data_IF_320760762017
#
_entry.id   IF_320760762017
#
_cell.length_a   1.000
_cell.length_b   1.000
_cell.length_c   1.000
_cell.angle_alpha   90.00
_cell.angle_beta   90.00
_cell.angle_gamma   90.00
#
_symmetry.space_group_name_H-M   'P 1'
#
loop_
_entity.id
_entity.type
_entity.pdbx_description
1 polymer ?
#
# COMPACT_ATOMS: atom_id res chain seq x y z
N UNK A 1 16.78 11.72 -5.15
CA UNK A 1 15.97 13.10 -5.49
C UNK A 1 14.40 12.40 -4.87
N UNK A 2 13.53 12.32 -4.71
CA UNK A 2 12.14 11.74 -4.36
C UNK A 2 11.04 12.64 -5.52
N UNK A 3 10.81 12.06 -6.28
CA UNK A 3 9.64 12.60 -7.26
C UNK A 3 8.41 11.76 -6.97
N UNK A 4 7.33 12.88 -6.42
CA UNK A 4 5.98 13.38 -5.47
C UNK A 4 5.11 12.47 -6.82
N UNK A 5 4.21 11.50 -6.83
CA UNK A 5 2.82 11.24 -7.82
C UNK A 5 1.67 11.57 -6.77
N UNK A 6 0.82 12.55 -7.60
CA UNK A 6 -0.42 12.20 -6.85
C UNK A 6 -1.17 11.47 -7.39
N UNK A 7 -1.93 10.51 -6.43
CA UNK A 7 -2.64 9.19 -6.61
C UNK A 7 -4.32 9.91 -6.60
N UNK A 8 -4.71 10.54 -5.51
CA UNK A 8 -6.46 11.20 -5.55
C UNK A 8 -6.63 12.00 -4.56
N UNK A 9 -7.79 12.80 -4.60
CA UNK A 9 -7.72 13.03 -3.30
C UNK A 9 -7.93 12.53 -2.25
N UNK A 10 -7.63 12.86 -1.16
CA UNK A 10 -7.70 11.79 0.28
C UNK A 10 -9.10 11.79 0.71
N UNK A 11 -10.07 12.73 0.20
CA UNK A 11 -11.54 12.53 0.57
C UNK A 11 -11.90 11.46 0.11
N UNK A 12 -11.32 11.07 -0.78
CA UNK A 12 -12.08 9.72 -2.09
C UNK A 12 -11.32 8.07 -1.28
N UNK A 13 -10.42 8.44 -0.45
CA UNK A 13 -10.05 7.47 0.10
C UNK A 13 -10.44 7.27 1.68
N UNK A 14 -11.29 6.76 2.10
CA UNK A 14 -12.29 6.48 3.08
C UNK A 14 -11.16 5.52 3.89
N UNK A 15 -11.28 5.53 5.17
CA UNK A 15 -10.54 4.63 6.48
C UNK A 15 -10.69 3.36 6.48
N UNK A 16 -9.76 2.54 5.91
CA UNK A 16 -10.11 0.99 5.59
C UNK A 16 -10.34 0.94 4.14
N UNK A 17 -10.42 2.06 3.16
CA UNK A 17 -10.29 1.97 1.62
C UNK A 17 -8.79 1.89 1.06
N UNK A 18 -8.92 2.11 -0.25
CA UNK A 18 -7.00 1.85 -0.85
C UNK A 18 -7.57 2.54 -2.06
N UNK A 19 -6.62 3.01 -2.60
CA UNK A 19 -6.80 3.12 -4.31
C UNK A 19 -5.14 2.68 -4.95
N UNK A 20 -5.15 2.44 -6.21
CA UNK A 20 -4.63 2.11 -6.52
C UNK A 20 -3.45 3.29 -7.90
N UNK A 21 -1.90 3.24 -7.95
CA UNK A 21 -1.62 3.61 -9.41
C UNK A 21 -0.25 3.21 -9.86
N UNK A 22 -0.11 3.32 -10.76
CA UNK A 22 0.73 2.86 -11.77
C UNK A 22 2.35 3.33 -11.51
N UNK A 23 3.78 2.79 -10.92
CA UNK A 23 4.80 3.85 -10.60
C UNK A 23 5.73 3.58 -11.25
N UNK A 24 5.98 3.90 -12.65
CA UNK A 24 7.29 3.28 -13.26
C UNK A 24 7.04 1.46 -14.04
N UNK A 25 6.00 1.16 -14.29
CA UNK A 25 5.33 -0.08 -14.33
C UNK A 25 5.01 -0.75 -13.55
N UNK A 26 5.29 -0.31 -11.83
CA UNK A 26 4.56 -1.11 -10.57
C UNK A 26 3.77 -0.53 -10.47
N UNK A 27 2.13 -1.42 -9.59
CA UNK A 27 1.20 -0.87 -9.10
C UNK A 27 1.71 -1.20 -7.37
N UNK A 28 1.07 -0.05 -6.86
CA UNK A 28 1.17 0.79 -5.79
C UNK A 28 -0.05 0.92 -4.97
N UNK A 29 -0.29 0.30 -3.89
CA UNK A 29 -1.23 0.51 -2.92
C UNK A 29 -1.16 1.66 -2.23
N UNK A 30 -1.95 2.58 -2.20
CA UNK A 30 -2.67 3.24 -1.06
C UNK A 30 -3.48 3.02 -0.25
N UNK A 31 -3.23 2.95 0.92
CA UNK A 31 -4.19 2.62 1.99
C UNK A 31 -4.59 3.80 3.13
N UNK A 32 -5.41 3.93 3.34
CA UNK A 32 -6.21 5.12 4.42
C UNK A 32 -6.37 4.24 5.96
N UNK A 33 -5.54 3.99 6.52
CA UNK A 33 -5.66 3.47 7.76
C UNK A 33 -5.53 4.55 8.89
N UNK A 34 -6.79 4.72 9.35
CA UNK A 34 -7.45 5.45 10.08
C UNK A 34 -7.05 7.35 10.22
N UNK A 35 -7.19 7.64 9.06
CA UNK A 35 -6.91 9.01 8.59
C UNK A 35 -5.21 9.20 7.89
N UNK A 36 -4.60 8.12 8.30
CA UNK A 36 -3.01 7.90 8.14
C UNK A 36 -2.77 7.47 6.26
N UNK A 37 -2.03 7.25 5.77
CA UNK A 37 -2.04 6.77 4.41
C UNK A 37 -0.55 5.98 4.20
N UNK A 38 -0.80 5.12 3.62
CA UNK A 38 0.60 4.04 3.41
C UNK A 38 0.37 3.75 2.33
N UNK A 39 2.12 3.63 1.73
CA UNK A 39 1.68 2.98 0.28
C UNK A 39 2.85 2.33 -0.24
N UNK A 40 2.11 0.73 -0.26
CA UNK A 40 3.16 -0.76 -0.87
C UNK A 40 2.93 -1.39 -2.25
N UNK A 41 3.52 -1.98 -2.29
CA UNK A 41 4.47 -2.70 -3.96
C UNK A 41 2.66 -2.88 -3.82
N UNK A 42 1.66 -3.69 -4.80
CA UNK A 42 0.60 -4.05 -4.68
C UNK A 42 0.82 -5.54 -5.54
N UNK A 43 1.44 -6.49 -4.95
CA UNK A 43 1.42 -7.87 -4.86
C UNK A 43 2.41 -8.51 -3.94
N UNK A 44 1.52 -9.38 -3.39
CA UNK A 44 1.80 -11.04 -2.61
C UNK A 44 3.11 -11.28 -3.42
N UNK A 45 4.33 -11.16 -2.56
CA UNK A 45 5.33 -11.99 -3.20
C UNK A 45 5.13 -13.86 -2.79
N UNK A 46 4.33 -13.98 -2.31
CA UNK A 46 3.81 -15.27 -2.09
C UNK A 46 3.50 -15.75 -3.99
N UNK A 47 2.32 -15.38 -4.36
CA UNK A 47 1.64 -15.90 -5.58
C UNK A 47 1.78 -14.39 -6.94
N UNK A 48 2.52 -13.53 -6.62
CA UNK A 48 2.11 -12.51 -7.63
C UNK A 48 1.11 -11.69 -7.65
N UNK A 49 -0.06 -12.02 -6.58
CA UNK A 49 -1.05 -11.27 -7.00
C UNK A 49 -1.46 -9.86 -6.14
N UNK A 50 -2.46 -9.00 -6.64
CA UNK A 50 -2.81 -7.83 -5.44
C UNK A 50 -2.90 -8.02 -4.02
N UNK A 51 -2.55 -7.27 -3.30
CA UNK A 51 -2.67 -6.83 -2.12
C UNK A 51 -4.05 -6.16 -1.90
N UNK A 52 -4.30 -5.33 -2.88
CA UNK A 52 -5.33 -4.43 -2.49
C UNK A 52 -6.64 -4.79 -2.38
N UNK A 53 -7.59 -4.63 -1.71
CA UNK A 53 -8.49 -5.39 -1.26
C UNK A 53 -8.88 -6.22 0.17
N UNK A 54 -7.58 -6.48 0.14
CA UNK A 54 -7.30 -7.27 1.42
C UNK A 54 -7.87 -6.68 2.92
N UNK A 55 -7.72 -7.70 3.69
CA UNK A 55 -8.27 -7.43 5.34
C UNK A 55 -7.11 -6.29 5.69
N UNK A 56 -7.32 -5.31 6.45
CA UNK A 56 -6.68 -4.30 7.30
C UNK A 56 -6.54 -4.93 8.87
N UNK A 57 -5.29 -5.02 9.34
CA UNK A 57 -5.60 -5.11 10.57
C UNK A 57 -4.32 -4.89 11.02
N UNK A 58 -3.94 -4.41 12.15
CA UNK A 58 -3.11 -3.39 13.33
C UNK A 58 -2.37 -3.14 12.09
N UNK A 59 -2.82 -2.36 10.87
CA UNK A 59 -1.61 -1.59 9.85
C UNK A 59 -1.20 -2.70 9.41
N UNK A 60 -1.05 -3.58 9.07
CA UNK A 60 -1.15 -5.15 8.72
C UNK A 60 -2.08 -5.00 7.45
N UNK A 61 -1.55 -5.41 6.02
CA UNK A 61 -2.90 -5.74 5.22
C UNK A 61 -2.97 -7.56 5.17
N UNK A 62 -4.09 -8.46 4.89
CA UNK A 62 -3.91 -9.69 4.67
C UNK A 62 -4.49 -10.07 3.33
N UNK A 63 -3.12 -11.26 2.70
CA UNK A 63 -3.71 -11.30 1.65
C UNK A 63 -4.65 -12.28 1.14
N UNK A 64 -5.44 -11.77 0.25
CA UNK A 64 -7.45 -12.07 0.37
C UNK A 64 -6.87 -13.99 0.20
N UNK A 65 -6.00 -14.32 -0.24
CA UNK A 65 -5.81 -15.58 -0.72
C UNK A 65 -5.67 -16.48 0.03
N UNK A 66 -4.31 -16.24 0.81
CA UNK A 66 -3.78 -17.32 1.70
C UNK A 66 -3.23 -16.80 2.85
N UNK A 67 -3.59 -15.75 3.39
CA UNK A 67 -3.73 -15.02 4.41
C UNK A 67 -2.17 -14.12 4.88
N UNK A 68 -0.89 -14.35 4.07
CA UNK A 68 -0.28 -13.95 3.84
C UNK A 68 -0.09 -12.54 4.62
N UNK A 69 0.65 -11.57 5.93
CA UNK A 69 0.76 -10.39 6.10
C UNK A 69 1.86 -9.92 5.93
N UNK A 70 1.65 -8.27 5.42
CA UNK A 70 2.72 -7.67 5.17
C UNK A 70 2.21 -6.23 6.32
N UNK A 71 3.51 -5.66 6.73
CA UNK A 71 3.10 -4.31 6.70
C UNK A 71 2.92 -3.52 6.31
N UNK A 72 1.84 -2.54 6.54
CA UNK A 72 1.72 -1.32 5.70
C UNK A 72 3.09 0.11 5.90
N UNK A 73 3.50 -0.04 7.12
CA UNK A 73 4.54 0.89 7.62
C UNK A 73 5.80 0.69 6.95
N UNK A 74 6.17 -0.38 6.70
CA UNK A 74 7.49 -0.92 6.29
C UNK A 74 7.39 -1.89 4.82
N UNK A 75 6.41 -2.51 5.00
CA UNK A 75 6.33 -3.45 3.71
C UNK A 75 6.87 -4.92 4.09
N UNK A 76 7.45 -5.24 5.27
CA UNK A 76 8.25 -6.53 6.27
C UNK A 76 6.61 -7.73 5.93
N UNK A 77 7.48 -8.92 5.94
CA UNK A 77 6.71 -9.86 5.86
C UNK A 77 6.26 -10.54 7.29
N UNK A 78 5.21 -10.50 7.47
CA UNK A 78 4.67 -11.03 8.82
C UNK A 78 4.22 -11.73 9.46
N UNK A 79 3.37 -12.95 8.04
CA UNK A 79 2.79 -13.91 8.30
C UNK A 79 3.21 -15.07 7.11
N UNK A 80 3.41 -16.14 7.12
CA UNK A 80 3.55 -16.61 5.67
C UNK A 80 2.26 -16.90 5.06
N UNK A 81 1.82 -17.51 3.87
CA UNK A 81 3.40 -18.39 2.95
C UNK A 81 4.42 -17.11 2.29
N UNK A 82 3.90 -15.93 2.67
CA UNK A 82 5.42 -14.86 2.15
C UNK A 82 6.52 -14.87 2.76
N UNK A 83 7.35 -14.97 2.17
CA UNK A 83 8.37 -15.22 3.09
C UNK A 83 9.34 -13.62 2.32
N UNK A 84 9.33 -12.99 1.84
CA UNK A 84 10.01 -11.69 0.55
C UNK A 84 8.94 -10.47 1.05
N UNK A 85 9.51 -9.11 1.73
CA UNK A 85 8.77 -7.92 1.65
C UNK A 85 8.66 -7.81 0.70
N UNK A 86 7.34 -6.53 0.63
CA UNK A 86 7.61 -5.51 -0.60
C UNK A 86 8.23 -4.40 -0.04
N UNK A 87 8.41 -4.00 -1.28
CA UNK A 87 8.74 -2.14 -1.28
C UNK A 87 7.50 -1.17 -0.38
N UNK A 88 7.68 -0.37 0.63
CA UNK A 88 7.36 0.82 0.95
C UNK A 88 7.24 2.08 0.18
N UNK A 89 6.25 2.94 0.15
CA UNK A 89 6.98 4.42 -0.22
C UNK A 89 6.45 5.38 0.71
N UNK A 90 6.90 6.12 0.88
CA UNK A 90 6.77 7.49 1.33
C UNK A 90 5.11 8.18 0.84
N UNK A 91 4.87 8.81 1.66
CA UNK A 91 2.87 9.41 1.64
C UNK A 91 3.31 10.64 2.17
N UNK A 92 2.16 11.47 1.68
CA UNK A 92 1.99 12.87 2.18
C UNK A 92 0.56 13.33 1.59
N UNK A 93 0.16 14.54 2.45
CA UNK A 93 -1.17 14.84 1.40
C UNK A 93 -0.95 16.46 1.21
N UNK A 94 -0.73 17.05 0.44
CA UNK A 94 -0.80 18.17 -0.11
C UNK A 94 -1.43 18.70 -0.85
N UNK A 95 -2.21 20.04 -0.27
CA UNK A 95 -3.57 20.62 -0.89
C UNK A 95 -4.55 19.84 -0.96
N UNK A 96 -5.03 18.75 -0.17
CA UNK A 96 -6.07 18.01 0.25
C UNK A 96 -6.02 16.26 -1.20
N UNK A 97 -5.05 16.28 -1.50
CA UNK A 97 -4.15 14.86 -2.51
C UNK A 97 -3.38 14.65 -2.03
N UNK A 98 -3.36 12.94 -1.72
CA UNK A 98 -2.64 12.09 -1.33
C UNK A 98 -1.72 12.33 -2.10
N UNK A 99 -0.18 12.18 -2.01
CA UNK A 99 1.35 11.99 -2.91
C UNK A 99 1.99 10.91 -2.19
N UNK A 100 2.36 9.96 -3.28
CA UNK A 100 3.30 8.89 -3.40
C UNK A 100 4.94 9.42 -3.48
N UNK A 101 5.90 9.18 -2.93
CA UNK A 101 7.60 9.84 -3.12
C UNK A 101 7.75 7.96 -3.71
N UNK A 102 8.20 8.09 -5.32
CA UNK A 102 8.48 7.77 -6.05
C UNK A 102 10.24 7.90 -6.20
N UNK A 103 10.62 6.76 -6.73
CA UNK A 103 12.22 7.47 -6.75
C UNK A 103 12.95 7.17 -8.24
#
# INVERSE_FOLDING_TARGET
MTTWIRVAPAADIAPGDYSSIEVDGVFVAVFNVDGEFFAIDDVCTHDGGGLAGGEIEDHQVICPRHGARFSLRTGEVLAPPAYEPVKSYPTRVVEGYVEVGGE
#
